data_IF_212965095943
#
_entry.id   IF_212965095943
#
_cell.length_a   1.000
_cell.length_b   1.000
_cell.length_c   1.000
_cell.angle_alpha   90.00
_cell.angle_beta   90.00
_cell.angle_gamma   90.00
#
_symmetry.space_group_name_H-M   'P 1'
#
loop_
_entity.id
_entity.type
_entity.pdbx_description
1 polymer ?
#
# COMPACT_ATOMS: atom_id res chain seq x y z
N UNK A 1 -5.88 -15.20 0.76
CA UNK A 1 -5.80 -16.26 -0.90
C UNK A 1 -4.69 -16.81 -0.76
N UNK A 2 -4.59 -18.22 -1.45
CA UNK A 2 -3.36 -18.86 -2.09
C UNK A 2 -3.58 -18.69 -3.69
N UNK A 3 -2.17 -18.25 -3.94
CA UNK A 3 -1.64 -17.90 -5.14
C UNK A 3 -1.78 -19.38 -5.71
N UNK A 4 -1.44 -19.80 -7.40
CA UNK A 4 -1.35 -20.65 -7.99
C UNK A 4 0.58 -20.80 -8.04
N UNK A 5 0.46 -22.05 -8.87
CA UNK A 5 2.06 -22.35 -9.16
C UNK A 5 2.38 -21.33 -10.23
N UNK A 6 1.45 -21.04 -11.34
CA UNK A 6 1.98 -20.29 -12.82
C UNK A 6 1.96 -18.62 -12.11
N UNK A 7 0.65 -18.37 -11.29
CA UNK A 7 1.51 -17.15 -10.49
C UNK A 7 2.84 -17.04 -9.50
N UNK A 8 3.28 -17.52 -8.98
CA UNK A 8 4.68 -18.02 -8.64
C UNK A 8 5.43 -18.20 -9.83
N UNK A 9 5.35 -18.86 -10.91
CA UNK A 9 6.04 -18.53 -11.77
C UNK A 9 6.30 -17.26 -12.60
N UNK A 10 5.27 -16.76 -12.54
CA UNK A 10 5.06 -15.15 -13.64
C UNK A 10 5.44 -14.22 -12.81
N UNK A 11 5.30 -14.09 -11.11
CA UNK A 11 5.93 -13.46 -10.10
C UNK A 11 8.07 -13.59 -10.28
N UNK A 12 8.22 -14.55 -10.37
CA UNK A 12 9.84 -15.73 -10.74
C UNK A 12 10.31 -14.74 -11.91
N UNK A 13 9.40 -14.82 -12.60
CA UNK A 13 9.77 -14.29 -14.47
C UNK A 13 9.54 -12.57 -14.68
N UNK A 14 8.72 -12.21 -14.17
CA UNK A 14 8.42 -10.97 -14.75
C UNK A 14 8.89 -9.53 -13.11
N UNK A 15 8.67 -10.38 -12.01
CA UNK A 15 8.96 -9.41 -10.82
C UNK A 15 7.92 -8.91 -10.17
N UNK A 16 6.34 -8.82 -11.02
CA UNK A 16 5.64 -8.82 -10.23
C UNK A 16 4.44 -9.42 -10.58
N UNK A 17 3.02 -9.59 -10.13
CA UNK A 17 2.06 -9.81 -10.25
C UNK A 17 0.42 -9.09 -9.99
N UNK A 18 -0.62 -9.07 -10.67
CA UNK A 18 -1.63 -8.10 -10.96
C UNK A 18 -2.75 -8.53 -10.51
N UNK A 19 -3.58 -8.49 -9.69
CA UNK A 19 -4.82 -9.16 -9.38
C UNK A 19 -6.40 -7.81 -9.20
N UNK A 20 -6.33 -8.17 -10.61
CA UNK A 20 -7.70 -6.78 -10.23
C UNK A 20 -9.11 -7.18 -9.89
N UNK A 21 -9.61 -6.44 -9.43
CA UNK A 21 -10.85 -6.22 -8.38
C UNK A 21 -10.82 -7.08 -7.43
N UNK A 22 -9.38 -7.09 -6.75
CA UNK A 22 -9.23 -8.11 -5.30
C UNK A 22 -10.19 -7.75 -3.94
N UNK A 23 -10.50 -6.38 -4.23
CA UNK A 23 -11.13 -5.96 -3.35
C UNK A 23 -12.68 -5.56 -3.73
N UNK A 24 -13.65 -5.46 -2.91
CA UNK A 24 -15.35 -4.61 -3.98
C UNK A 24 -15.17 -3.67 -4.15
N UNK A 25 -16.23 -3.16 -4.33
CA UNK A 25 -16.10 -1.43 -4.44
C UNK A 25 -16.94 -1.17 -3.38
N UNK A 26 -17.65 -2.03 -2.39
CA UNK A 26 -17.97 -1.15 -0.85
C UNK A 26 -16.29 -1.23 0.07
N UNK A 27 -15.39 -2.45 0.11
CA UNK A 27 -14.45 -2.10 0.41
C UNK A 27 -13.44 -0.95 0.02
N UNK A 28 -13.35 -0.95 -1.21
CA UNK A 28 -12.64 0.09 -2.03
C UNK A 28 -13.02 1.51 -1.24
N UNK A 29 -14.71 1.72 -1.46
CA UNK A 29 -15.15 2.98 -0.71
C UNK A 29 -14.68 3.25 1.12
N UNK A 30 -14.39 2.20 1.58
CA UNK A 30 -14.23 2.04 3.23
C UNK A 30 -13.04 2.76 3.24
N UNK A 31 -12.01 2.22 2.06
CA UNK A 31 -10.52 2.78 2.21
C UNK A 31 -10.51 4.02 2.00
N UNK A 32 -11.10 4.50 0.83
CA UNK A 32 -11.02 5.96 0.52
C UNK A 32 -11.60 6.45 2.13
N UNK A 33 -12.90 6.22 2.83
CA UNK A 33 -13.15 7.08 3.29
C UNK A 33 -12.29 7.24 4.94
N UNK A 34 -11.22 5.91 4.70
CA UNK A 34 -10.32 6.06 5.31
C UNK A 34 -9.11 7.23 5.40
N UNK A 35 -8.90 6.92 4.13
CA UNK A 35 -7.89 7.94 3.65
C UNK A 35 -8.30 9.36 3.99
N UNK A 36 -9.46 9.71 4.17
CA UNK A 36 -10.08 11.17 4.65
C UNK A 36 -9.89 11.67 6.32
N UNK A 37 -9.70 10.47 6.93
CA UNK A 37 -9.59 10.40 8.38
C UNK A 37 -8.14 10.95 8.62
N UNK A 38 -7.28 9.74 8.14
CA UNK A 38 -5.82 9.78 7.97
C UNK A 38 -4.77 11.10 7.86
N UNK A 39 -5.37 11.28 6.85
CA UNK A 39 -4.89 13.17 6.47
C UNK A 39 -4.97 13.78 7.11
N UNK A 40 -5.75 14.08 8.08
CA UNK A 40 -6.67 14.90 9.32
C UNK A 40 -5.40 14.49 10.41
N UNK A 41 -5.05 14.18 10.71
CA UNK A 41 -4.12 13.30 11.55
C UNK A 41 -2.69 14.02 11.45
N UNK A 42 -2.65 15.39 12.22
CA UNK A 42 -1.07 15.79 12.66
C UNK A 42 -0.09 14.59 12.78
N UNK A 43 1.04 14.95 12.23
CA UNK A 43 2.57 13.77 12.84
C UNK A 43 3.87 14.00 11.93
N UNK A 44 5.02 13.77 12.50
CA UNK A 44 5.90 13.68 11.97
C UNK A 44 5.80 12.34 10.51
N UNK A 45 4.91 11.76 10.66
CA UNK A 45 4.86 10.95 9.32
C UNK A 45 4.26 10.77 8.59
N UNK A 46 3.90 12.62 8.29
CA UNK A 46 3.27 13.32 7.24
C UNK A 46 4.40 14.00 6.00
N UNK A 47 4.12 13.75 5.44
CA UNK A 47 5.74 14.41 3.97
C UNK A 47 4.30 15.81 3.29
N UNK A 48 4.59 16.52 3.37
CA UNK A 48 4.11 17.35 2.46
C UNK A 48 4.46 17.55 1.25
N UNK A 49 3.49 18.25 -0.17
CA UNK A 49 4.03 18.16 -1.00
C UNK A 49 5.07 19.59 -1.47
N UNK A 50 5.84 19.34 -2.46
CA UNK A 50 6.72 20.73 -2.91
C UNK A 50 6.49 21.94 -2.89
N UNK A 51 6.43 22.91 -1.64
CA UNK A 51 5.55 23.49 -2.34
C UNK A 51 4.30 24.20 -2.09
N UNK A 52 3.51 22.89 -1.24
CA UNK A 52 2.08 23.21 -0.51
C UNK A 52 1.81 22.76 0.35
N UNK A 53 1.05 22.68 0.78
CA UNK A 53 0.47 21.95 2.35
C UNK A 53 -0.39 20.72 2.22
N UNK A 54 -0.65 20.56 0.80
CA UNK A 54 -0.75 19.33 1.10
C UNK A 54 -0.60 17.86 1.48
N UNK A 55 -0.76 17.32 1.44
CA UNK A 55 -0.07 15.46 1.96
C UNK A 55 0.28 14.69 0.79
N UNK A 56 1.89 14.55 0.69
CA UNK A 56 2.25 13.83 -0.32
C UNK A 56 2.44 12.31 -0.09
N UNK A 57 2.74 11.94 1.27
CA UNK A 57 2.92 11.37 1.66
C UNK A 57 2.48 10.55 3.44
N UNK A 58 2.15 9.38 3.55
CA UNK A 58 2.12 9.20 5.21
C UNK A 58 2.06 7.87 5.07
N UNK A 59 2.96 7.69 6.59
CA UNK A 59 3.66 6.79 6.59
C UNK A 59 3.32 5.65 8.17
N UNK A 60 3.11 4.51 8.29
CA UNK A 60 2.59 3.83 9.09
C UNK A 60 1.23 4.33 9.87
N UNK A 61 0.82 4.00 8.67
CA UNK A 61 -1.20 4.38 9.00
C UNK A 61 -1.96 2.91 9.44
N UNK A 62 -1.47 2.15 9.15
CA UNK A 62 -1.51 0.90 9.88
C UNK A 62 -1.10 0.98 11.22
N UNK A 63 -0.91 1.60 12.20
CA UNK A 63 -0.35 1.52 13.44
C UNK A 63 -1.89 2.55 14.05
N UNK A 64 -2.18 3.25 13.43
CA UNK A 64 -3.42 4.41 13.86
C UNK A 64 -4.59 4.89 13.50
N UNK A 65 -4.93 3.79 12.13
CA UNK A 65 -6.25 3.64 11.75
C UNK A 65 -6.20 2.00 11.63
N UNK A 66 -7.82 2.25 11.97
CA UNK A 66 -8.00 0.34 12.14
C UNK A 66 -8.37 0.02 10.87
N UNK A 67 -8.78 1.15 9.96
CA UNK A 67 -9.15 0.08 8.25
C UNK A 67 -7.97 -0.14 7.81
N UNK A 68 -6.65 0.55 7.80
CA UNK A 68 -5.32 0.03 7.22
C UNK A 68 -4.54 -0.65 8.28
N UNK A 69 -4.99 -0.69 9.21
CA UNK A 69 -4.49 -2.06 10.24
C UNK A 69 -4.86 -3.49 9.44
N UNK A 70 -6.16 -3.18 9.57
CA UNK A 70 -7.27 -4.45 8.85
C UNK A 70 -6.53 -5.08 7.34
N UNK A 71 -5.94 -3.78 6.80
CA UNK A 71 -6.01 -4.13 5.14
C UNK A 71 -4.74 -4.61 5.19
N UNK A 72 -3.42 -4.15 5.80
CA UNK A 72 -2.11 -4.42 5.89
C UNK A 72 -2.07 -6.05 6.52
N UNK A 73 -2.87 -6.50 7.63
CA UNK A 73 -2.91 -8.13 8.06
C UNK A 73 -3.85 -8.77 7.01
N UNK A 74 -4.93 -8.81 6.11
CA UNK A 74 -5.81 -8.82 5.38
C UNK A 74 -5.10 -10.38 4.63
N UNK A 75 -5.86 -11.40 4.74
CA UNK A 75 -5.52 -13.07 4.53
C UNK A 75 -5.40 -12.66 3.27
N UNK A 76 -5.88 -11.92 1.92
CA UNK A 76 -5.83 -11.73 0.56
C UNK A 76 -4.12 -10.65 -0.10
N UNK A 77 -3.74 -10.78 0.88
CA UNK A 77 -2.54 -9.62 1.00
C UNK A 77 -1.51 -10.80 1.97
N UNK A 78 -1.42 -11.12 2.87
CA UNK A 78 -0.55 -11.80 3.57
C UNK A 78 -0.26 -13.32 2.79
N UNK A 79 -1.35 -13.88 2.37
CA UNK A 79 -1.00 -15.29 2.14
C UNK A 79 -0.27 -15.36 0.82
N UNK A 80 -0.54 -14.71 -0.27
CA UNK A 80 -0.10 -14.59 -1.46
C UNK A 80 1.58 -14.32 -0.93
N UNK A 81 2.10 -13.37 -0.18
CA UNK A 81 3.37 -12.80 0.36
C UNK A 81 4.08 -13.54 1.46
N UNK A 82 3.17 -14.27 2.03
CA UNK A 82 4.33 -15.62 2.72
C UNK A 82 4.70 -16.84 1.80
N UNK A 83 3.80 -17.04 1.03
CA UNK A 83 4.27 -17.64 -0.22
C UNK A 83 5.05 -17.55 -1.32
N UNK A 84 5.14 -16.75 -1.76
CA UNK A 84 6.32 -16.40 -2.41
C UNK A 84 7.57 -16.38 -1.54
N UNK A 85 7.79 -15.52 -0.51
CA UNK A 85 8.86 -15.34 0.53
C UNK A 85 9.29 -17.11 1.05
N UNK A 86 8.34 -17.85 1.11
CA UNK A 86 8.19 -18.94 1.90
C UNK A 86 8.43 -19.12 3.24
N UNK A 87 7.87 -17.94 4.32
CA UNK A 87 8.32 -17.89 5.45
C UNK A 87 7.16 -17.00 5.83
N UNK A 88 6.76 -16.59 7.25
CA UNK A 88 6.03 -15.68 7.70
C UNK A 88 7.13 -14.03 7.47
N UNK A 89 6.08 -12.87 7.88
CA UNK A 89 6.33 -12.52 7.44
C UNK A 89 5.52 -11.10 8.65
N UNK A 90 6.71 -9.46 8.35
CA UNK A 90 5.92 -8.59 8.76
C UNK A 90 5.86 -7.16 8.46
N UNK A 91 5.49 -6.47 8.71
CA UNK A 91 5.39 -5.00 8.32
C UNK A 91 6.76 -4.24 8.26
N UNK A 92 7.55 -4.04 7.24
CA UNK A 92 8.66 -2.91 7.14
C UNK A 92 8.32 -2.15 7.13
N UNK A 93 7.48 -1.36 6.32
CA UNK A 93 7.08 -0.32 6.02
C UNK A 93 5.54 0.14 5.29
N UNK A 94 4.86 1.15 5.47
CA UNK A 94 3.16 0.96 4.68
C UNK A 94 4.12 2.70 4.61
N UNK A 95 3.27 2.97 3.40
CA UNK A 95 3.00 4.33 3.18
C UNK A 95 1.44 4.82 1.91
N UNK A 96 0.97 5.58 2.29
CA UNK A 96 -0.04 6.41 1.77
C UNK A 96 0.71 7.15 0.05
N UNK A 97 1.23 7.36 -0.33
CA UNK A 97 1.03 8.17 -1.86
C UNK A 97 0.22 8.70 -2.55
N UNK A 98 0.43 9.94 -2.13
CA UNK A 98 -1.08 11.07 -2.80
C UNK A 98 -0.27 11.59 -4.03
N UNK A 99 -1.16 11.64 -5.04
CA UNK A 99 -0.73 11.86 -6.24
C UNK A 99 -1.61 13.07 -6.72
N UNK A 100 -1.88 13.83 -6.70
CA UNK A 100 -2.93 15.00 -6.86
C UNK A 100 -2.46 15.20 -8.09
N UNK A 101 -4.38 15.13 -8.92
CA UNK A 101 -4.03 15.89 -10.43
C UNK A 101 -3.94 17.09 -10.26
N UNK A 102 -3.09 17.87 -11.14
CA UNK A 102 -1.98 18.94 -11.90
C UNK A 102 -1.30 19.14 -10.45
N UNK A 103 -0.89 17.95 -9.84
CA UNK A 103 0.33 18.01 -9.08
C UNK A 103 1.95 18.46 -10.08
N UNK A 104 2.39 18.45 -9.66
CA UNK A 104 4.17 18.56 -10.25
C UNK A 104 5.43 17.43 -9.71
N UNK A 105 4.50 16.79 -9.00
CA UNK A 105 5.51 15.64 -8.39
C UNK A 105 5.72 14.00 -9.14
N UNK A 106 6.41 13.55 -9.30
CA UNK A 106 6.57 11.99 -9.92
C UNK A 106 7.21 11.55 -8.46
N UNK A 107 7.46 10.10 -9.04
CA UNK A 107 8.66 9.43 -8.51
C UNK A 107 9.48 9.06 -9.72
N UNK A 108 11.02 9.02 -9.55
CA UNK A 108 11.87 8.81 -10.39
C UNK A 108 12.03 7.72 -10.22
N UNK A 109 12.51 6.70 -11.16
CA UNK A 109 12.52 5.35 -11.50
C UNK A 109 14.11 4.58 -10.22
N UNK A 110 13.90 3.68 -9.22
CA UNK A 110 14.50 3.68 -8.14
C UNK A 110 14.23 1.95 -8.44
N UNK A 111 14.89 1.49 -6.84
CA UNK A 111 15.08 0.03 -6.47
C UNK A 111 14.85 0.23 -4.81
N UNK A 112 13.51 -0.43 -4.25
CA UNK A 112 13.56 -0.41 -2.93
C UNK A 112 14.51 -0.78 -1.77
N UNK A 113 15.02 -1.55 -2.65
CA UNK A 113 16.31 -2.76 -1.70
C UNK A 113 17.48 -2.25 -1.83
N UNK A 114 18.25 -0.97 -1.97
CA UNK A 114 19.74 -0.93 -3.02
C UNK A 114 20.38 -0.83 -1.50
#
# INVERSE_FOLDING_TARGET
MKISDQDINNFKKNGFLFFPELFSKNEVKNLRSAVKRVIKIPGENITPEFNSDKVRMIHGAHDYDKTFSILCKHPRIIEPAEQLLDDKIYIHQSRLNFNYGFGTGGFYWHQDYA
#
